data_IF_777776660798
#
_entry.id   IF_777776660798
#
_cell.length_a   1.000
_cell.length_b   1.000
_cell.length_c   1.000
_cell.angle_alpha   90.00
_cell.angle_beta   90.00
_cell.angle_gamma   90.00
#
_symmetry.space_group_name_H-M   'P 1'
#
loop_
_entity.id
_entity.type
_entity.pdbx_description
1 polymer ?
#
# COMPACT_ATOMS: atom_id res chain seq x y z
N UNK A 1 13.14 22.33 20.73
CA UNK A 1 11.39 21.67 20.87
C UNK A 1 11.63 20.39 21.45
N UNK A 2 11.86 19.89 22.23
CA UNK A 2 11.57 18.46 22.56
C UNK A 2 9.92 18.06 22.69
N UNK A 3 9.49 17.36 22.14
CA UNK A 3 8.16 16.08 22.33
C UNK A 3 8.60 14.76 21.47
N UNK A 4 9.44 14.27 22.04
CA UNK A 4 8.73 13.53 23.41
C UNK A 4 7.35 12.76 23.02
N UNK A 5 7.53 11.38 22.94
CA UNK A 5 6.95 9.94 22.84
C UNK A 5 5.81 9.75 21.64
N UNK A 6 5.64 9.19 20.47
CA UNK A 6 4.93 8.72 19.85
C UNK A 6 4.84 7.31 19.87
N UNK A 7 3.73 6.79 20.53
CA UNK A 7 3.21 5.46 21.08
C UNK A 7 3.33 5.04 19.54
N UNK A 8 4.80 3.69 19.75
CA UNK A 8 4.72 2.79 18.66
C UNK A 8 3.69 1.50 18.44
N UNK A 9 2.46 2.49 18.50
CA UNK A 9 1.08 1.32 18.04
C UNK A 9 0.31 1.85 17.08
N UNK A 10 0.31 3.21 16.82
CA UNK A 10 -0.70 4.13 15.84
C UNK A 10 -0.03 4.71 14.67
N UNK A 11 1.75 4.86 15.05
CA UNK A 11 2.14 5.60 13.70
C UNK A 11 2.41 4.65 12.22
N UNK A 12 2.20 3.31 12.29
CA UNK A 12 2.25 2.15 11.58
C UNK A 12 1.11 1.85 10.62
N UNK A 13 0.10 2.42 11.03
CA UNK A 13 -1.40 1.95 10.58
C UNK A 13 -1.32 3.41 9.64
N UNK A 14 -1.03 4.40 10.13
CA UNK A 14 -1.37 5.75 8.91
C UNK A 14 -0.44 5.50 7.88
N UNK A 15 1.29 5.46 8.58
CA UNK A 15 2.19 4.60 7.14
C UNK A 15 1.53 3.52 5.97
N UNK A 16 0.73 3.05 6.61
CA UNK A 16 0.16 1.46 5.52
C UNK A 16 -1.19 2.27 4.76
N UNK A 17 -1.71 3.21 5.24
CA UNK A 17 -3.09 4.08 4.55
C UNK A 17 -2.17 5.19 3.52
N UNK A 18 -1.93 5.61 3.89
CA UNK A 18 -1.08 6.58 3.03
C UNK A 18 0.24 6.26 1.84
N UNK A 19 0.58 4.82 2.27
CA UNK A 19 1.21 3.95 1.45
C UNK A 19 0.05 3.14 0.17
N UNK A 20 -1.21 3.19 0.60
CA UNK A 20 -2.05 2.49 -0.08
C UNK A 20 -2.89 3.66 -1.11
N UNK A 21 -2.48 5.00 -0.13
CA UNK A 21 -3.45 5.97 -1.44
C UNK A 21 -2.23 6.42 -2.55
N UNK A 22 -1.06 6.31 -1.82
CA UNK A 22 0.12 6.60 -3.33
C UNK A 22 0.26 5.68 -3.92
N UNK A 23 0.62 4.85 -3.73
CA UNK A 23 0.31 3.69 -5.09
C UNK A 23 -0.90 3.64 -5.77
N UNK A 24 -2.13 3.45 -5.01
CA UNK A 24 -3.25 3.86 -5.98
C UNK A 24 -3.26 5.01 -6.77
N UNK A 25 -2.85 5.80 -6.54
CA UNK A 25 -2.24 7.56 -7.53
C UNK A 25 -1.53 8.02 -8.24
N UNK A 26 -0.32 6.74 -8.07
CA UNK A 26 0.77 7.18 -8.61
C UNK A 26 1.31 6.28 -10.02
N UNK A 27 0.88 4.97 -9.76
CA UNK A 27 1.65 3.61 -10.61
C UNK A 27 0.47 2.61 -10.44
N UNK A 28 0.06 2.24 -9.48
CA UNK A 28 -0.53 0.95 -9.77
C UNK A 28 -2.42 1.11 -8.82
N UNK A 29 -3.34 1.04 -9.87
CA UNK A 29 -4.56 1.73 -8.88
C UNK A 29 -5.10 0.31 -8.45
N UNK A 30 -5.54 0.43 -6.99
CA UNK A 30 -6.17 -1.09 -6.42
C UNK A 30 -7.53 -0.98 -6.40
N UNK A 31 -7.91 -1.92 -6.70
CA UNK A 31 -9.04 -2.42 -6.46
C UNK A 31 -9.30 -2.59 -4.89
N UNK A 32 -9.30 -1.68 -3.74
CA UNK A 32 -9.87 -1.86 -2.44
C UNK A 32 -10.81 -2.32 -2.05
N UNK A 33 -12.23 -2.58 -2.89
CA UNK A 33 -13.58 -3.71 -2.31
C UNK A 33 -12.78 -5.08 -2.61
N UNK A 34 -11.63 -5.60 -3.05
CA UNK A 34 -11.44 -7.11 -3.75
C UNK A 34 -10.49 -7.42 -2.54
N UNK A 35 -9.60 -6.37 -2.13
CA UNK A 35 -8.80 -6.29 -0.75
C UNK A 35 -8.97 -6.13 0.18
N UNK A 36 -10.55 -5.03 0.16
CA UNK A 36 -11.19 -5.81 1.75
C UNK A 36 -11.80 -6.67 1.78
N UNK A 37 -11.87 -7.48 1.01
CA UNK A 37 -12.56 -8.80 1.02
C UNK A 37 -11.65 -9.97 0.95
N UNK A 38 -10.39 -9.50 0.93
CA UNK A 38 -9.10 -10.54 0.63
C UNK A 38 -8.98 -11.42 1.74
N UNK A 39 -8.28 -12.73 2.17
CA UNK A 39 -8.11 -13.18 3.23
C UNK A 39 -6.84 -12.82 3.71
N UNK A 40 -6.33 -13.21 4.86
CA UNK A 40 -5.78 -12.45 5.75
C UNK A 40 -3.90 -12.70 5.00
N UNK A 41 -3.81 -13.47 4.22
CA UNK A 41 -2.15 -14.19 3.66
C UNK A 41 -2.65 -12.69 2.43
N UNK A 42 -3.57 -13.15 1.81
CA UNK A 42 -3.83 -11.81 0.54
C UNK A 42 -3.32 -10.53 1.04
N UNK A 43 -4.23 -10.45 2.02
CA UNK A 43 -3.94 -9.03 2.40
C UNK A 43 -2.92 -8.63 2.95
N UNK A 44 -2.00 -9.31 3.70
CA UNK A 44 -0.69 -9.37 4.09
C UNK A 44 0.35 -8.92 2.66
N UNK A 45 0.36 -10.18 2.03
CA UNK A 45 0.92 -9.70 0.84
C UNK A 45 0.83 -8.69 0.20
N UNK A 46 -0.26 -7.66 -0.38
CA UNK A 46 -0.14 -6.40 -0.83
C UNK A 46 -0.16 -5.58 -0.06
N UNK A 47 -0.21 -5.78 1.31
CA UNK A 47 0.33 -4.72 2.49
C UNK A 47 2.04 -4.44 2.70
N UNK A 48 2.29 -5.78 2.85
CA UNK A 48 4.01 -5.82 2.90
C UNK A 48 4.50 -5.36 2.04
N UNK A 49 4.53 -6.01 0.92
CA UNK A 49 4.75 -6.05 -0.60
C UNK A 49 4.93 -4.51 -1.00
N UNK A 50 3.71 -3.92 -1.12
CA UNK A 50 3.64 -2.10 -1.10
C UNK A 50 4.22 -1.38 -0.13
N UNK A 51 4.44 -1.34 0.87
CA UNK A 51 5.37 -1.10 1.88
C UNK A 51 7.05 -1.29 1.90
N UNK A 52 7.03 -2.37 1.41
CA UNK A 52 8.73 -2.44 0.88
C UNK A 52 9.26 -2.31 -0.18
N UNK A 53 8.10 -2.00 -1.74
CA UNK A 53 8.55 -2.18 -2.80
C UNK A 53 8.35 -0.31 -3.10
N UNK A 54 7.50 0.22 -2.64
CA UNK A 54 7.28 2.19 -2.74
C UNK A 54 7.70 2.85 -2.89
N UNK A 55 8.21 2.75 -3.65
CA UNK A 55 8.83 4.28 -3.94
C UNK A 55 7.90 5.97 -3.50
N UNK A 56 8.46 5.95 -2.04
CA UNK A 56 7.69 7.05 -1.79
C UNK A 56 8.00 8.38 -2.08
N UNK A 57 8.88 8.78 -2.62
CA UNK A 57 9.03 10.09 -3.55
C UNK A 57 8.10 10.16 -4.08
N UNK A 58 8.28 9.02 -5.18
CA UNK A 58 7.05 8.94 -6.87
C UNK A 58 6.11 8.22 -6.53
N UNK A 59 5.45 7.66 -5.61
CA UNK A 59 4.11 6.79 -5.52
C UNK A 59 4.50 5.76 -6.06
N UNK A 60 4.83 5.31 -7.06
CA UNK A 60 5.36 4.03 -7.59
C UNK A 60 6.09 2.90 -7.27
N UNK A 61 5.81 1.69 -7.68
CA UNK A 61 6.39 0.43 -6.82
C UNK A 61 7.49 0.08 -7.82
N UNK A 62 8.57 -0.23 -7.35
CA UNK A 62 9.83 -0.32 -7.79
C UNK A 62 9.83 -2.08 -7.90
N UNK A 63 11.49 -2.79 -8.32
CA UNK A 63 11.57 -4.20 -8.30
C UNK A 63 10.42 -5.39 -9.48
N UNK A 64 9.71 -4.31 -9.95
CA UNK A 64 8.39 -5.70 -11.08
C UNK A 64 7.76 -5.96 -9.91
N UNK A 65 6.92 -5.15 -8.77
CA UNK A 65 6.30 -5.62 -7.46
C UNK A 65 5.12 -5.58 -8.53
N UNK A 66 4.30 -6.53 -8.12
CA UNK A 66 2.57 -6.02 -8.50
C UNK A 66 1.39 -6.67 -7.30
N UNK A 67 1.16 -6.20 -6.88
CA UNK A 67 -0.16 -6.18 -6.09
C UNK A 67 -0.99 -7.28 -6.66
N UNK A 68 -1.56 -7.95 -6.07
CA UNK A 68 -2.51 -9.31 -6.52
C UNK A 68 -4.09 -8.91 -6.24
N UNK A 69 -4.46 -7.35 -5.82
CA UNK A 69 -6.00 -6.44 -5.95
C UNK A 69 -5.64 -5.25 -6.58
N UNK A 70 -4.07 -5.41 -7.58
CA UNK A 70 -4.42 -4.52 -8.68
C UNK A 70 -5.64 -4.35 -9.54
N UNK A 71 -6.55 -3.52 -9.93
CA UNK A 71 -7.03 -3.14 -11.19
C UNK A 71 -6.86 -4.25 -12.24
N UNK A 72 -7.44 -4.83 -12.95
CA UNK A 72 -7.22 -5.31 -14.23
C UNK A 72 -7.18 -4.32 -15.18
N UNK A 73 -6.38 -4.26 -16.02
CA UNK A 73 -6.56 -3.09 -16.88
C UNK A 73 -7.87 -3.87 -17.99
N UNK A 74 -8.75 -3.04 -18.16
CA UNK A 74 -10.14 -3.27 -19.07
C UNK A 74 -9.58 -3.35 -20.61
N UNK A 75 -9.20 -4.73 -20.83
CA UNK A 75 -8.57 -5.11 -22.31
C UNK A 75 -9.95 -3.53 -23.34
N UNK A 76 -9.77 -2.43 -23.72
CA UNK A 76 -10.86 -2.08 -24.91
C UNK A 76 -10.59 -2.38 -26.36
#
# INVERSE_FOLDING_TARGET
MNNGNRSAGWDVAEGISMDLEAVHSNGCSMDFARLENADDFNLLHDVAGIARHLDRSTGKLTDMFLPRFAKKEVAS
#
